data_IF_615679891553
#
_entry.id   IF_615679891553
#
_cell.length_a   1.000
_cell.length_b   1.000
_cell.length_c   1.000
_cell.angle_alpha   90.00
_cell.angle_beta   90.00
_cell.angle_gamma   90.00
#
_symmetry.space_group_name_H-M   'P 1'
#
loop_
_entity.id
_entity.type
_entity.pdbx_description
1 polymer ?
#
# COMPACT_ATOMS: atom_id res chain seq x y z
N UNK A 1 -17.95 -22.53 7.17
CA UNK A 1 -19.23 -21.46 7.43
C UNK A 1 -18.54 -20.06 6.44
N UNK A 2 -20.09 -19.68 5.59
CA UNK A 2 -19.75 -18.60 4.57
C UNK A 2 -19.32 -17.14 5.36
N UNK A 3 -18.34 -16.63 4.77
CA UNK A 3 -17.71 -15.34 5.01
C UNK A 3 -19.07 -13.76 5.08
N UNK A 4 -19.02 -13.73 6.22
CA UNK A 4 -20.43 -12.57 5.97
C UNK A 4 -19.91 -11.38 5.80
N UNK A 5 -20.40 -10.46 4.32
CA UNK A 5 -20.03 -9.54 4.13
C UNK A 5 -21.15 -8.48 4.97
N UNK A 6 -20.24 -7.19 5.57
CA UNK A 6 -21.04 -6.22 5.71
C UNK A 6 -22.12 -5.66 4.97
N UNK A 7 -22.97 -5.86 5.06
CA UNK A 7 -24.33 -4.55 4.33
C UNK A 7 -23.85 -3.19 4.53
N UNK A 8 -24.75 -2.52 2.90
CA UNK A 8 -24.37 -0.55 3.01
C UNK A 8 -24.99 -0.40 4.48
N UNK A 9 -25.34 -0.99 5.53
CA UNK A 9 -25.90 0.20 6.87
C UNK A 9 -24.56 -0.37 7.88
N UNK A 10 -24.59 -1.63 7.68
CA UNK A 10 -22.78 -1.72 8.58
C UNK A 10 -21.80 -0.89 7.82
N UNK A 11 -21.55 -0.67 6.54
CA UNK A 11 -20.41 0.35 6.31
C UNK A 11 -20.58 1.70 6.55
N UNK A 12 -21.94 1.91 6.30
CA UNK A 12 -22.17 3.25 6.66
C UNK A 12 -21.56 3.60 8.34
N UNK A 13 -22.41 2.61 8.98
CA UNK A 13 -22.02 3.33 10.07
C UNK A 13 -20.52 2.76 10.75
N UNK A 14 -19.67 2.07 9.96
CA UNK A 14 -18.30 2.23 10.28
C UNK A 14 -17.86 2.54 9.29
N UNK A 15 -17.89 4.00 8.66
CA UNK A 15 -17.62 5.32 8.22
C UNK A 15 -17.97 6.55 9.10
N UNK A 16 -19.20 6.26 9.58
CA UNK A 16 -19.77 6.96 10.74
C UNK A 16 -18.71 7.10 12.10
N UNK A 17 -18.64 5.62 12.30
CA UNK A 17 -17.40 5.52 13.96
C UNK A 17 -16.31 6.07 13.48
N UNK A 18 -15.54 5.78 12.43
CA UNK A 18 -13.89 6.36 12.20
C UNK A 18 -13.85 8.00 11.89
N UNK A 19 -15.04 8.49 11.88
CA UNK A 19 -15.41 9.95 11.31
C UNK A 19 -15.47 10.27 12.88
N UNK A 20 -16.08 9.76 13.92
CA UNK A 20 -16.26 10.02 15.38
C UNK A 20 -14.84 10.11 16.42
N UNK A 21 -14.41 8.92 15.64
CA UNK A 21 -12.90 8.60 16.40
C UNK A 21 -11.97 9.55 15.57
N UNK A 22 -11.54 9.89 14.59
CA UNK A 22 -10.95 10.92 14.13
C UNK A 22 -11.11 12.41 14.63
N UNK A 23 -12.12 13.02 14.59
CA UNK A 23 -12.89 14.15 15.41
C UNK A 23 -12.15 13.75 16.72
N UNK A 24 -13.02 13.14 17.63
CA UNK A 24 -12.46 12.93 19.19
C UNK A 24 -11.03 12.55 19.21
N UNK A 25 -10.00 11.99 18.63
CA UNK A 25 -9.04 12.13 18.34
C UNK A 25 -8.06 13.09 18.45
N UNK A 26 -8.98 13.83 17.65
CA UNK A 26 -8.04 15.58 16.66
C UNK A 26 -8.72 16.46 18.56
N UNK A 27 -9.41 16.16 18.64
CA UNK A 27 -9.39 17.20 20.14
C UNK A 27 -9.05 16.65 21.26
N UNK A 28 -8.97 15.59 21.96
CA UNK A 28 -7.99 14.82 22.63
C UNK A 28 -6.60 15.23 22.42
N UNK A 29 -6.14 15.70 21.56
CA UNK A 29 -4.60 16.39 20.90
C UNK A 29 -4.58 17.84 20.90
N UNK A 30 -6.03 18.63 21.32
CA UNK A 30 -5.89 20.22 21.34
C UNK A 30 -6.35 20.64 20.17
N UNK A 31 -7.00 19.84 19.26
CA UNK A 31 -7.67 20.86 18.16
C UNK A 31 -8.83 20.94 18.13
N UNK A 32 -8.96 22.38 17.60
CA UNK A 32 -10.56 22.60 17.64
C UNK A 32 -10.93 22.53 16.40
N UNK A 33 -11.58 20.69 17.00
CA UNK A 33 -13.04 20.75 15.41
C UNK A 33 -13.81 20.66 15.87
N UNK A 34 -14.72 21.32 14.53
CA UNK A 34 -15.97 21.37 14.44
C UNK A 34 -16.85 19.97 14.29
N UNK A 35 -16.24 19.43 13.14
CA UNK A 35 -17.13 18.02 12.97
C UNK A 35 -15.62 17.55 11.62
N UNK A 36 -16.22 16.50 11.17
CA UNK A 36 -15.28 15.70 9.84
C UNK A 36 -16.45 15.92 8.83
N UNK A 37 -15.10 15.58 7.60
CA UNK A 37 -15.78 15.52 6.08
C UNK A 37 -15.06 14.75 5.79
N UNK A 38 -15.69 13.72 5.13
CA UNK A 38 -15.16 12.12 4.48
C UNK A 38 -14.58 12.66 2.94
N UNK A 39 -13.16 12.57 2.76
CA UNK A 39 -12.95 12.79 1.22
C UNK A 39 -12.49 11.46 0.81
N UNK A 40 -12.33 10.12 1.40
CA UNK A 40 -12.45 8.82 0.78
C UNK A 40 -12.81 7.94 2.00
N UNK A 41 -13.46 6.62 1.17
CA UNK A 41 -13.74 5.77 1.97
C UNK A 41 -13.69 4.48 1.18
N UNK A 42 -12.44 3.57 1.40
CA UNK A 42 -11.95 2.58 0.77
C UNK A 42 -11.58 1.24 2.08
N UNK A 43 -10.08 0.95 1.67
CA UNK A 43 -9.50 0.60 2.98
C UNK A 43 -9.55 1.51 3.98
N UNK A 44 -9.68 2.66 3.87
CA UNK A 44 -9.13 3.74 4.80
C UNK A 44 -10.29 4.82 5.00
N UNK A 45 -11.03 5.19 5.82
CA UNK A 45 -11.84 6.30 5.72
C UNK A 45 -10.81 7.78 5.92
N UNK A 46 -10.94 8.56 5.08
CA UNK A 46 -9.74 9.75 4.91
C UNK A 46 -10.86 10.88 5.17
N UNK A 47 -11.02 11.56 6.08
CA UNK A 47 -11.68 12.40 7.37
C UNK A 47 -10.77 13.90 6.85
N UNK A 48 -11.47 14.91 6.24
CA UNK A 48 -10.89 16.09 7.15
C UNK A 48 -11.47 16.68 7.86
N UNK A 49 -10.26 17.14 9.13
CA UNK A 49 -10.92 18.10 10.36
C UNK A 49 -11.30 18.99 10.14
N UNK A 50 -12.61 19.52 10.35
CA UNK A 50 -13.21 20.85 9.89
C UNK A 50 -12.86 21.82 11.54
N UNK A 51 -12.52 23.13 11.42
CA UNK A 51 -12.02 23.73 9.57
C UNK A 51 -10.64 23.58 9.33
N UNK A 52 -9.67 22.85 10.09
CA UNK A 52 -8.16 22.80 10.16
C UNK A 52 -7.86 22.17 8.54
N UNK A 53 -6.22 22.57 8.60
CA UNK A 53 -6.08 21.76 7.54
C UNK A 53 -5.13 20.55 7.51
N UNK A 54 -6.08 19.52 8.27
CA UNK A 54 -5.49 18.18 9.04
C UNK A 54 -6.22 17.41 8.38
N UNK A 55 -5.91 16.25 7.60
CA UNK A 55 -6.32 14.88 7.27
C UNK A 55 -5.98 14.01 8.45
N UNK A 56 -7.34 13.10 8.62
CA UNK A 56 -7.05 11.66 9.51
C UNK A 56 -7.45 10.89 8.63
N UNK A 57 -6.40 10.12 8.61
CA UNK A 57 -6.21 8.43 8.23
C UNK A 57 -6.78 7.25 8.95
N UNK A 58 -7.59 6.72 8.57
CA UNK A 58 -8.35 5.48 9.63
C UNK A 58 -8.85 4.42 8.68
N UNK A 59 -7.72 3.26 8.69
CA UNK A 59 -7.57 1.89 8.16
C UNK A 59 -8.79 1.31 9.00
N UNK A 60 -10.12 1.01 7.84
CA UNK A 60 -10.92 0.46 8.66
C UNK A 60 -11.34 -1.08 7.46
N UNK A 61 -10.50 -1.60 6.67
CA UNK A 61 -10.16 -2.67 6.00
C UNK A 61 -9.08 -4.12 6.37
N UNK A 62 -9.06 -4.18 7.06
CA UNK A 62 -7.58 -5.10 7.71
C UNK A 62 -7.05 -6.14 7.45
N UNK A 63 -5.93 -7.17 7.37
CA UNK A 63 -6.09 -8.52 7.11
C UNK A 63 -6.67 -8.63 8.90
N UNK A 64 -7.09 -10.28 9.30
CA UNK A 64 -7.45 -10.53 10.62
C UNK A 64 -6.33 -11.09 11.32
N UNK A 65 -5.08 -11.29 10.93
CA UNK A 65 -4.27 -11.14 11.79
C UNK A 65 -3.64 -9.53 12.27
N UNK A 66 -4.25 -8.60 11.55
CA UNK A 66 -3.66 -7.37 12.37
C UNK A 66 -4.17 -6.90 13.41
N UNK A 67 -3.89 -6.67 13.93
CA UNK A 67 -4.00 -6.12 15.81
C UNK A 67 -3.88 -4.93 15.60
N UNK A 68 -4.05 -3.82 16.58
CA UNK A 68 -4.02 -2.73 16.76
C UNK A 68 -2.78 -2.52 16.92
N UNK A 69 -1.91 -2.98 17.66
CA UNK A 69 -0.32 -2.85 18.19
C UNK A 69 0.17 -2.77 16.70
N UNK A 70 0.57 -3.82 15.98
CA UNK A 70 0.94 -4.22 14.97
C UNK A 70 0.83 -3.12 13.78
N UNK A 71 -0.35 -2.70 13.81
CA UNK A 71 -1.14 -1.70 12.64
C UNK A 71 -0.48 -0.02 13.07
N UNK A 72 -0.03 -0.31 14.22
CA UNK A 72 0.25 1.05 15.29
C UNK A 72 1.88 1.13 15.06
N UNK A 73 2.03 -0.15 15.25
CA UNK A 73 3.63 -0.23 14.48
C UNK A 73 4.08 0.37 13.19
N UNK A 74 3.56 -0.26 12.61
CA UNK A 74 3.19 -0.34 10.46
C UNK A 74 3.01 1.49 10.32
N UNK A 75 2.31 2.08 11.00
CA UNK A 75 1.96 3.49 11.22
C UNK A 75 2.95 4.49 11.64
N UNK A 76 3.68 3.98 12.30
CA UNK A 76 4.88 4.41 13.06
C UNK A 76 6.13 4.41 12.12
N UNK A 77 6.20 3.45 11.09
CA UNK A 77 7.14 3.50 10.08
C UNK A 77 6.87 4.25 9.02
N UNK A 78 5.76 4.47 8.70
CA UNK A 78 5.17 5.47 7.69
C UNK A 78 5.44 6.70 8.00
N UNK A 79 5.18 7.35 9.06
CA UNK A 79 5.00 8.45 9.88
C UNK A 79 6.70 9.24 10.01
N UNK A 80 7.70 7.82 10.34
CA UNK A 80 9.05 8.17 10.45
C UNK A 80 9.54 8.38 8.82
N UNK A 81 9.88 7.82 8.06
CA UNK A 81 9.88 7.29 6.56
C UNK A 81 9.73 8.41 6.07
N UNK A 82 8.14 8.99 6.00
CA UNK A 82 7.17 9.83 5.58
C UNK A 82 8.21 11.46 6.45
N UNK A 83 8.51 11.46 6.98
CA UNK A 83 9.12 12.62 7.85
C UNK A 83 10.57 13.32 7.88
N UNK A 84 11.43 11.52 7.43
CA UNK A 84 12.65 11.74 7.06
C UNK A 84 12.70 12.28 5.58
N UNK A 85 11.63 12.03 5.17
CA UNK A 85 11.90 12.49 3.17
C UNK A 85 11.32 13.83 3.45
N UNK A 86 10.52 14.24 3.86
CA UNK A 86 9.45 15.73 4.10
C UNK A 86 10.74 16.67 4.56
N UNK A 87 11.69 15.97 6.32
CA UNK A 87 12.57 16.69 6.07
C UNK A 87 13.97 17.49 5.39
N UNK A 88 14.16 16.67 3.91
CA UNK A 88 15.73 16.54 2.95
C UNK A 88 14.40 17.31 1.57
N UNK A 89 13.26 17.80 1.72
CA UNK A 89 12.70 18.19 0.96
C UNK A 89 12.06 17.62 -0.31
N UNK A 90 11.84 16.27 -0.08
CA UNK A 90 11.34 15.45 -1.15
C UNK A 90 9.46 15.44 -1.24
N UNK A 91 9.15 15.49 -2.35
CA UNK A 91 7.33 15.83 -2.71
C UNK A 91 6.87 15.08 -1.79
N UNK A 92 6.55 14.51 -0.44
CA UNK A 92 5.36 14.03 -0.11
C UNK A 92 4.59 14.42 0.70
N UNK A 93 3.63 14.10 0.95
CA UNK A 93 2.26 14.28 1.84
C UNK A 93 2.76 14.36 3.42
N UNK A 94 3.02 15.00 3.91
CA UNK A 94 3.78 15.59 5.17
C UNK A 94 2.23 15.22 6.54
N UNK A 95 3.18 14.21 7.68
CA UNK A 95 2.43 14.51 8.70
C UNK A 95 2.15 15.98 9.27
N UNK A 96 1.20 15.65 10.17
CA UNK A 96 0.50 17.28 10.00
C UNK A 96 1.60 17.86 11.32
N UNK A 97 2.38 19.17 11.26
CA UNK A 97 2.95 19.37 11.91
C UNK A 97 1.96 19.89 13.48
N UNK A 98 0.52 20.42 13.21
CA UNK A 98 -0.18 20.62 14.76
C UNK A 98 -0.50 19.32 15.74
N UNK A 99 -0.27 17.86 15.51
CA UNK A 99 -0.27 17.17 16.40
C UNK A 99 0.99 16.49 16.42
N UNK A 100 1.18 15.38 17.31
CA UNK A 100 2.41 14.51 18.00
C UNK A 100 2.64 13.57 16.48
N UNK A 101 4.10 13.33 16.28
CA UNK A 101 3.83 12.45 14.95
C UNK A 101 4.14 11.31 15.52
N UNK A 102 3.01 10.58 15.33
CA UNK A 102 2.86 9.41 16.46
C UNK A 102 0.81 8.72 16.07
N UNK A 103 1.12 7.59 15.69
CA UNK A 103 -0.46 6.71 15.60
C UNK A 103 -0.95 7.21 16.78
N UNK A 104 -2.46 7.24 16.49
CA UNK A 104 -3.88 7.38 17.94
C UNK A 104 -4.24 6.41 17.61
N UNK A 105 -4.92 5.71 18.80
CA UNK A 105 -5.61 4.87 19.33
C UNK A 105 -7.18 5.17 19.89
N UNK A 106 -7.72 4.74 19.32
CA UNK A 106 -9.52 5.32 19.47
C UNK A 106 -10.50 4.92 18.88
N UNK A 107 -11.22 4.29 19.96
CA UNK A 107 -12.34 3.53 20.00
C UNK A 107 -12.37 2.57 18.50
N UNK A 108 -11.36 1.35 19.11
CA UNK A 108 -11.11 0.31 18.43
C UNK A 108 -10.15 0.53 16.85
N UNK A 109 -9.72 1.84 16.64
CA UNK A 109 -9.32 2.30 15.46
C UNK A 109 -7.45 3.02 15.81
N UNK A 110 -6.45 2.84 14.83
CA UNK A 110 -5.56 3.21 14.98
C UNK A 110 -5.23 4.49 13.79
N UNK A 111 -4.90 5.67 14.27
CA UNK A 111 -5.37 6.87 13.61
C UNK A 111 -4.06 7.79 13.31
N UNK A 112 -3.44 8.18 11.93
CA UNK A 112 -2.58 8.90 11.58
C UNK A 112 -2.90 10.17 11.12
N UNK A 113 -2.35 11.38 11.39
CA UNK A 113 -3.11 12.64 11.01
C UNK A 113 -1.48 13.41 9.79
N UNK A 114 -2.06 13.92 8.69
CA UNK A 114 -1.70 14.38 7.83
C UNK A 114 -2.18 15.59 7.77
N UNK A 115 -1.08 16.67 6.42
CA UNK A 115 -1.15 17.78 5.73
C UNK A 115 -2.57 17.89 4.82
N UNK A 116 -3.29 18.37 5.12
CA UNK A 116 -4.19 18.73 4.09
C UNK A 116 -3.77 19.00 2.29
N UNK A 117 -4.15 18.13 1.69
CA UNK A 117 -3.50 18.83 0.25
C UNK A 117 -4.40 18.87 -0.78
N UNK A 118 -3.95 19.91 -1.77
CA UNK A 118 -4.63 20.26 -2.99
C UNK A 118 -4.81 19.64 -3.60
N UNK A 119 -6.17 18.80 -4.12
CA UNK A 119 -5.63 17.52 -5.56
C UNK A 119 -5.92 19.11 -6.80
N UNK A 120 -5.72 18.54 -7.77
CA UNK A 120 -5.63 19.61 -9.12
C UNK A 120 -6.43 18.81 -9.85
N UNK A 121 -7.71 19.53 -9.71
CA UNK A 121 -9.34 18.56 -10.37
C UNK A 121 -8.85 18.69 -11.82
N UNK A 122 -8.11 18.83 -12.41
CA UNK A 122 -7.56 18.77 -13.85
C UNK A 122 -6.65 17.83 -14.10
N UNK A 123 -5.96 17.20 -13.63
CA UNK A 123 -5.03 16.11 -13.47
C UNK A 123 -5.20 14.74 -13.72
N UNK A 124 -5.24 13.94 -14.87
CA UNK A 124 -5.33 12.94 -15.73
C UNK A 124 -3.95 12.07 -15.14
N UNK A 125 -3.97 11.05 -14.30
CA UNK A 125 -3.06 10.77 -13.94
C UNK A 125 -3.13 9.54 -14.69
N UNK A 126 -1.68 9.31 -15.60
CA UNK A 126 -0.75 8.16 -16.33
C UNK A 126 0.02 7.73 -15.67
N UNK A 127 -0.91 6.56 -14.90
CA UNK A 127 0.24 5.60 -13.92
C UNK A 127 0.98 5.08 -14.75
N UNK A 128 1.14 4.68 -15.92
CA UNK A 128 2.16 3.84 -17.02
C UNK A 128 3.62 4.83 -17.08
N UNK A 129 3.32 6.21 -17.61
CA UNK A 129 4.83 7.18 -17.48
C UNK A 129 5.28 7.94 -15.87
N UNK A 130 4.24 7.41 -15.31
CA UNK A 130 4.44 7.93 -13.62
C UNK A 130 4.85 6.93 -12.83
N UNK A 131 5.24 5.81 -13.55
CA UNK A 131 6.41 4.75 -12.91
C UNK A 131 7.36 5.17 -13.17
N UNK A 132 7.92 6.38 -13.86
CA UNK A 132 9.37 7.78 -13.46
C UNK A 132 9.52 7.59 -12.32
N UNK A 133 8.28 8.21 -11.22
CA UNK A 133 8.84 8.93 -10.02
C UNK A 133 8.77 7.96 -9.40
N UNK A 134 8.86 5.98 -9.30
CA UNK A 134 9.09 5.79 -8.62
C UNK A 134 10.69 5.54 -8.43
N UNK A 135 11.53 5.68 -9.55
CA UNK A 135 13.40 5.84 -9.23
C UNK A 135 13.69 6.86 -8.85
N UNK A 136 13.05 8.22 -9.04
CA UNK A 136 13.10 9.70 -8.34
C UNK A 136 12.66 9.21 -6.79
N UNK A 137 11.74 8.77 -6.26
CA UNK A 137 11.71 8.10 -4.72
C UNK A 137 12.79 7.20 -4.66
N UNK A 138 13.16 6.28 -5.23
CA UNK A 138 14.09 5.30 -4.83
C UNK A 138 15.19 5.72 -4.62
N UNK A 139 15.78 6.87 -5.33
CA UNK A 139 16.94 8.11 -5.18
C UNK A 139 16.75 9.11 -3.98
N UNK A 140 15.82 9.47 -3.46
CA UNK A 140 15.34 9.90 -2.58
C UNK A 140 15.21 9.32 -1.13
N UNK A 141 15.02 7.73 -1.10
CA UNK A 141 15.12 6.91 -0.10
C UNK A 141 16.37 5.96 0.04
N UNK A 142 17.81 6.35 -0.78
CA UNK A 142 18.70 6.11 -0.29
C UNK A 142 19.46 7.05 0.62
N UNK A 143 19.90 5.86 1.79
CA UNK A 143 20.25 6.40 3.42
C UNK A 143 19.33 6.63 4.23
N UNK A 144 17.42 6.13 4.02
CA UNK A 144 17.03 5.99 5.02
C UNK A 144 17.28 5.15 6.06
N UNK A 145 17.58 6.21 7.12
CA UNK A 145 18.18 5.23 8.44
C UNK A 145 16.85 4.42 9.18
N UNK A 146 15.54 4.87 9.13
CA UNK A 146 14.33 3.79 9.63
C UNK A 146 14.41 2.10 9.30
N UNK A 147 14.64 1.05 10.74
CA UNK A 147 14.60 -0.18 10.31
C UNK A 147 13.20 -0.52 10.12
N UNK A 148 13.31 -1.22 8.72
CA UNK A 148 11.94 -2.06 8.27
C UNK A 148 12.45 -3.57 7.72
N UNK A 149 10.96 -3.88 7.83
CA UNK A 149 11.66 -5.38 7.39
C UNK A 149 11.85 -5.62 5.72
N UNK A 150 12.12 -6.96 5.25
CA UNK A 150 11.89 -7.15 4.01
C UNK A 150 10.38 -7.37 3.57
N UNK A 151 10.50 -6.87 2.20
CA UNK A 151 9.08 -7.08 1.85
C UNK A 151 8.01 -7.43 2.54
N UNK A 152 7.38 -6.58 3.66
CA UNK A 152 6.29 -6.83 4.42
C UNK A 152 5.80 -5.98 3.71
N UNK A 153 4.16 -5.49 4.22
CA UNK A 153 3.80 -7.09 4.72
C UNK A 153 3.44 -8.16 3.33
N UNK A 154 3.79 -8.09 2.61
CA UNK A 154 3.57 -9.17 1.87
C UNK A 154 3.71 -10.65 2.09
N UNK A 155 4.98 -10.84 2.52
CA UNK A 155 5.78 -12.34 3.12
C UNK A 155 4.75 -12.21 4.26
N UNK A 156 3.99 -12.33 4.63
CA UNK A 156 2.94 -12.52 5.84
C UNK A 156 1.64 -12.41 5.54
N UNK A 157 1.01 -11.48 4.33
CA UNK A 157 -0.36 -10.95 4.73
C UNK A 157 -1.14 -11.75 3.49
N UNK A 158 -0.05 -12.54 2.41
CA UNK A 158 -0.36 -13.58 1.49
C UNK A 158 -0.55 -14.90 1.92
N UNK A 159 -0.27 -15.73 2.52
CA UNK A 159 -0.33 -16.74 3.40
C UNK A 159 -1.34 -16.71 4.21
N UNK A 160 -1.74 -15.43 5.38
CA UNK A 160 -2.44 -15.50 5.86
C UNK A 160 -3.72 -15.33 5.06
N UNK A 161 -3.73 -14.69 4.33
CA UNK A 161 -5.40 -14.59 3.24
C UNK A 161 -5.68 -15.97 2.76
N UNK A 162 -4.13 -16.82 1.84
CA UNK A 162 -4.67 -17.82 1.53
C UNK A 162 -5.19 -18.66 2.43
N UNK A 163 -5.04 -18.79 3.40
CA UNK A 163 -5.44 -19.78 4.78
C UNK A 163 -7.17 -19.33 4.99
N UNK A 164 -7.17 -18.13 4.55
CA UNK A 164 -8.62 -17.62 4.85
C UNK A 164 -9.47 -17.79 4.35
N UNK A 165 -9.09 -17.77 3.04
CA UNK A 165 -9.62 -18.15 1.45
C UNK A 165 -10.13 -19.61 1.52
N UNK A 166 -9.00 -20.47 1.83
CA UNK A 166 -9.72 -22.20 1.83
C UNK A 166 -10.82 -22.22 3.10
N UNK A 167 -10.82 -21.31 3.81
CA UNK A 167 -12.08 -21.90 5.05
C UNK A 167 -13.05 -21.19 4.78
N UNK A 168 -13.09 -20.19 3.24
CA UNK A 168 -14.36 -19.63 2.86
C UNK A 168 -14.41 -19.52 1.19
N UNK A 169 -14.70 -20.49 0.68
CA UNK A 169 -14.70 -21.42 -0.22
C UNK A 169 -15.62 -20.59 -1.50
N UNK A 170 -16.56 -19.60 -1.10
CA UNK A 170 -17.32 -18.26 -1.67
C UNK A 170 -16.95 -17.32 -2.26
N UNK A 171 -16.09 -16.94 -1.45
CA UNK A 171 -14.97 -15.71 -1.80
C UNK A 171 -14.42 -15.83 -3.17
N UNK A 172 -13.49 -17.54 -3.52
CA UNK A 172 -13.16 -17.74 -4.41
C UNK A 172 -13.31 -18.97 -5.70
N UNK A 173 -12.64 -18.41 -6.08
CA UNK A 173 -12.81 -20.37 -7.28
C UNK A 173 -11.88 -21.14 -6.79
N UNK A 174 -12.40 -22.69 -6.69
CA UNK A 174 -11.34 -23.42 -6.07
C UNK A 174 -10.31 -23.36 -7.10
N UNK A 175 -10.06 -23.55 -7.89
CA UNK A 175 -9.16 -23.63 -9.40
C UNK A 175 -7.91 -22.59 -8.98
N UNK A 176 -8.54 -21.14 -8.89
CA UNK A 176 -8.10 -20.10 -8.49
C UNK A 176 -7.28 -19.85 -7.15
N UNK A 177 -7.72 -20.78 -5.98
CA UNK A 177 -7.19 -21.08 -5.19
C UNK A 177 -6.05 -22.27 -4.97
N UNK A 178 -6.47 -23.16 -5.87
CA UNK A 178 -5.15 -23.78 -6.22
C UNK A 178 -3.82 -23.27 -6.81
N UNK A 179 -4.59 -22.55 -8.07
CA UNK A 179 -3.09 -22.05 -8.29
C UNK A 179 -2.61 -20.89 -7.63
N UNK A 180 -3.39 -20.41 -6.97
CA UNK A 180 -2.25 -19.06 -5.84
C UNK A 180 -1.57 -19.59 -4.55
N UNK A 181 -1.99 -20.89 -4.04
CA UNK A 181 -1.38 -21.74 -3.15
C UNK A 181 0.16 -22.23 -4.29
N UNK A 182 -0.43 -22.93 -5.14
CA UNK A 182 0.94 -23.49 -5.81
C UNK A 182 2.12 -22.28 -6.20
N UNK A 183 1.49 -20.96 -6.53
CA UNK A 183 1.90 -20.01 -7.10
C UNK A 183 3.04 -19.24 -5.61
N UNK A 184 2.45 -19.18 -4.58
CA UNK A 184 3.04 -19.16 -3.43
C UNK A 184 4.05 -20.11 -2.68
N UNK A 185 3.76 -21.49 -3.09
CA UNK A 185 5.03 -22.28 -2.44
C UNK A 185 5.86 -22.02 -3.44
N UNK A 186 6.44 -21.54 -4.73
CA UNK A 186 6.38 -21.74 -5.37
C UNK A 186 7.88 -20.41 -5.21
N UNK A 187 7.49 -19.04 -5.37
CA UNK A 187 7.32 -17.69 -5.09
C UNK A 187 8.37 -17.73 -3.05
N UNK A 188 7.77 -18.37 -1.89
CA UNK A 188 8.54 -18.04 -0.92
C UNK A 188 9.42 -18.00 -0.82
N UNK A 189 10.19 -19.01 -1.42
CA UNK A 189 11.37 -19.59 -1.05
C UNK A 189 12.44 -18.57 -1.63
N UNK A 190 12.44 -17.80 -2.24
CA UNK A 190 12.77 -16.66 -2.95
C UNK A 190 12.49 -15.20 -2.14
N UNK A 191 10.95 -14.89 -2.01
CA UNK A 191 10.57 -13.87 -0.99
C UNK A 191 10.89 -13.69 0.38
N UNK A 192 10.82 -14.78 1.08
CA UNK A 192 11.42 -14.86 2.36
C UNK A 192 12.22 -14.43 3.29
N UNK A 193 13.04 -13.79 2.67
CA UNK A 193 14.61 -13.03 3.19
C UNK A 193 15.07 -12.38 2.13
N UNK A 194 15.72 -11.14 2.46
CA UNK A 194 16.82 -10.45 1.79
C UNK A 194 17.44 -11.69 1.17
N UNK A 195 18.23 -12.27 1.82
CA UNK A 195 19.21 -13.16 1.79
C UNK A 195 18.65 -14.35 0.91
N UNK A 196 17.66 -15.14 0.90
CA UNK A 196 16.97 -15.66 -0.50
C UNK A 196 17.21 -14.57 -1.42
N UNK A 197 16.47 -13.50 -1.70
CA UNK A 197 16.26 -12.61 -2.67
C UNK A 197 17.51 -12.61 -3.46
N UNK A 198 18.40 -12.02 -2.95
CA UNK A 198 19.89 -11.37 -3.17
C UNK A 198 20.59 -13.10 -4.23
N UNK A 199 20.49 -13.97 -3.52
CA UNK A 199 20.76 -15.15 -3.94
C UNK A 199 19.78 -16.02 -5.29
N UNK A 200 18.22 -15.53 -5.44
CA UNK A 200 18.25 -15.42 -6.79
C UNK A 200 18.38 -14.92 -7.84
N UNK A 201 18.45 -13.48 -7.35
CA UNK A 201 18.80 -12.19 -8.46
C UNK A 201 20.30 -11.35 -7.79
N UNK A 202 21.67 -12.29 -7.87
CA UNK A 202 22.86 -11.49 -7.62
C UNK A 202 23.19 -10.25 -8.15
N UNK A 203 22.04 -9.57 -9.28
CA UNK A 203 22.34 -8.63 -9.95
C UNK A 203 21.67 -7.47 -9.32
N UNK A 204 20.64 -7.57 -8.26
CA UNK A 204 19.25 -6.65 -8.24
C UNK A 204 20.06 -6.46 -6.57
N UNK A 205 19.64 -5.62 -6.29
CA UNK A 205 19.70 -4.61 -5.24
C UNK A 205 18.59 -4.76 -4.25
N UNK A 206 19.07 -4.53 -3.19
CA UNK A 206 17.88 -4.17 -2.07
C UNK A 206 17.84 -3.31 -1.43
N UNK A 207 16.51 -2.38 -1.31
CA UNK A 207 16.76 -0.94 -0.65
C UNK A 207 15.46 -0.75 0.21
N UNK A 208 15.35 0.29 0.91
CA UNK A 208 14.09 0.87 0.91
C UNK A 208 13.19 1.22 0.08
N UNK A 209 12.04 0.87 -0.24
CA UNK A 209 11.02 1.04 -1.06
C UNK A 209 9.63 1.01 -0.43
N UNK A 210 9.03 1.97 -1.29
CA UNK A 210 7.44 2.40 -0.82
C UNK A 210 6.74 1.79 -0.76
N UNK A 211 6.83 0.31 -1.82
CA UNK A 211 6.02 -1.09 -0.75
C UNK A 211 4.70 -1.66 -1.29
N UNK A 212 4.03 -0.24 -2.03
CA UNK A 212 2.65 -0.36 -2.79
C UNK A 212 2.79 0.62 -4.06
N UNK A 213 3.12 -0.04 -4.89
CA UNK A 213 2.86 0.83 -6.18
C UNK A 213 3.30 2.16 -6.34
N UNK A 214 4.43 3.03 -5.74
CA UNK A 214 4.21 4.07 -5.82
C UNK A 214 3.39 5.55 -6.73
N UNK A 215 3.59 4.81 -7.83
CA UNK A 215 2.85 5.52 -9.12
C UNK A 215 0.88 6.09 -9.31
N UNK A 216 0.65 4.19 -8.28
CA UNK A 216 -0.75 4.74 -7.92
C UNK A 216 -0.91 5.81 -6.37
N UNK A 217 0.25 6.09 -5.98
CA UNK A 217 -0.31 6.80 -4.64
C UNK A 217 0.40 8.37 -5.00
N UNK A 218 0.47 8.76 -6.23
CA UNK A 218 0.77 9.81 -6.15
C UNK A 218 -0.73 10.89 -6.17
N UNK A 219 -0.49 11.87 -5.48
CA UNK A 219 -1.45 13.14 -5.25
C UNK A 219 -0.82 13.91 -6.01
N UNK A 220 -1.61 14.42 -7.58
CA UNK A 220 -1.55 15.27 -8.51
C UNK A 220 -1.79 16.56 -8.16
N UNK A 221 -0.82 17.93 -7.55
CA UNK A 221 -1.14 19.25 -7.29
C UNK A 221 -0.83 19.87 -8.27
N UNK A 222 -1.12 20.99 -8.56
CA UNK A 222 -0.83 22.06 -9.26
C UNK A 222 1.10 22.58 -8.96
N UNK A 223 1.00 22.15 -8.11
CA UNK A 223 3.15 22.13 -7.89
C UNK A 223 3.48 20.60 -8.39
N UNK A 224 2.89 19.90 -9.01
CA UNK A 224 3.51 18.63 -8.97
C UNK A 224 3.26 17.41 -8.12
N UNK A 225 3.42 16.47 -8.41
CA UNK A 225 3.17 15.04 -7.60
C UNK A 225 3.63 15.09 -6.09
N UNK A 226 2.83 14.84 -5.48
CA UNK A 226 3.15 14.62 -4.20
C UNK A 226 3.10 12.74 -3.93
N UNK A 227 4.21 12.21 -3.21
CA UNK A 227 3.84 10.98 -2.70
C UNK A 227 3.30 10.57 -1.56
N UNK A 228 2.33 9.54 -1.91
CA UNK A 228 1.18 9.52 -0.20
C UNK A 228 1.37 7.69 0.01
N UNK A 229 0.54 7.65 1.14
CA UNK A 229 0.53 6.04 1.42
C UNK A 229 1.59 5.24 1.98
N UNK A 230 2.78 5.26 1.97
CA UNK A 230 3.85 4.78 2.50
C UNK A 230 3.87 3.45 3.62
N UNK A 231 2.40 2.84 3.90
CA UNK A 231 2.02 2.27 4.72
C UNK A 231 2.54 1.06 4.66
N UNK A 232 2.95 0.57 3.44
CA UNK A 232 3.95 -0.39 2.99
C UNK A 232 5.33 -0.38 3.08
N UNK A 233 5.69 0.86 3.40
CA UNK A 233 6.85 0.90 3.31
C UNK A 233 8.06 -0.20 4.06
N UNK A 234 9.48 -1.15 3.31
CA UNK A 234 9.59 -1.78 3.87
C UNK A 234 11.40 -2.09 2.92
N UNK A 235 11.93 -3.10 3.25
CA UNK A 235 13.07 -3.10 2.57
C UNK A 235 12.56 -3.89 0.99
N UNK A 236 13.07 -3.98 -0.14
CA UNK A 236 12.65 -4.59 -0.90
C UNK A 236 13.60 -3.90 -2.39
N UNK A 237 13.43 -5.00 -3.15
CA UNK A 237 13.86 -5.07 -4.61
C UNK A 237 12.88 -3.84 -4.97
N UNK A 238 13.53 -3.05 -5.87
CA UNK A 238 12.68 -1.86 -6.58
C UNK A 238 11.98 -2.02 -7.71
N UNK A 239 12.20 -3.49 -8.33
CA UNK A 239 11.15 -3.95 -9.03
C UNK A 239 9.85 -4.28 -8.24
N UNK A 240 9.95 -4.58 -7.05
CA UNK A 240 8.15 -4.18 -6.47
C UNK A 240 7.41 -3.14 -6.63
N UNK A 241 8.40 -2.08 -6.63
CA UNK A 241 7.29 -0.42 -6.87
C UNK A 241 6.76 -0.34 -8.29
N UNK A 242 7.56 -0.90 -9.30
CA UNK A 242 7.23 -1.24 -10.52
C UNK A 242 6.29 -2.67 -11.34
N UNK A 243 6.00 -3.25 -10.09
CA UNK A 243 5.23 -5.05 -10.92
C UNK A 243 4.13 -4.49 -10.80
N UNK A 244 3.41 -5.13 -11.96
CA UNK A 244 2.11 -5.24 -12.35
C UNK A 244 1.91 -3.95 -13.34
N UNK A 245 2.76 -2.82 -13.69
CA UNK A 245 2.67 -2.22 -14.33
C UNK A 245 2.86 -2.36 -16.22
N UNK A 246 3.70 -3.46 -16.21
CA UNK A 246 4.29 -3.78 -17.68
C UNK A 246 5.61 -2.98 -17.90
N UNK A 247 5.65 -4.07 -19.44
CA UNK A 247 6.81 -3.52 -20.52
C UNK A 247 7.23 -1.79 -20.13
N UNK A 248 6.58 -1.19 -20.44
CA UNK A 248 6.32 0.32 -21.02
C UNK A 248 6.91 1.37 -19.75
N UNK A 249 5.83 0.79 -18.59
CA UNK A 249 6.46 1.34 -17.38
C UNK A 249 7.52 1.21 -16.82
N UNK A 250 8.45 0.03 -16.86
CA UNK A 250 9.52 -0.48 -16.67
C UNK A 250 10.60 0.25 -17.26
N UNK A 251 10.19 0.55 -19.02
CA UNK A 251 11.20 1.27 -19.74
C UNK A 251 11.02 3.02 -19.36
N UNK A 252 9.94 3.37 -18.92
CA UNK A 252 9.48 5.12 -17.88
C UNK A 252 10.89 4.68 -17.11
N UNK A 253 10.49 3.64 -15.94
CA UNK A 253 11.43 3.88 -14.76
C UNK A 253 12.77 3.56 -15.25
N UNK A 254 13.48 2.59 -16.31
CA UNK A 254 14.73 2.98 -16.39
C UNK A 254 15.20 4.15 -17.14
N UNK A 255 14.56 4.71 -17.68
CA UNK A 255 14.71 6.02 -18.39
C UNK A 255 15.20 7.23 -17.51
N UNK A 256 14.41 7.02 -16.50
CA UNK A 256 14.27 8.11 -14.94
C UNK A 256 15.39 7.87 -14.80
N UNK A 257 15.74 6.40 -14.04
CA UNK A 257 17.06 5.38 -13.20
C UNK A 257 18.13 6.35 -13.87
N UNK A 258 18.00 6.02 -15.01
CA UNK A 258 19.67 6.62 -15.72
C UNK A 258 19.99 8.28 -15.56
N UNK A 259 18.71 8.80 -15.14
CA UNK A 259 18.78 10.37 -15.06
C UNK A 259 19.60 10.68 -13.28
N UNK A 260 18.76 10.20 -12.65
CA UNK A 260 18.37 9.98 -10.86
C UNK A 260 19.92 9.59 -10.43
N UNK A 261 20.72 8.63 -11.42
CA UNK A 261 22.15 7.93 -11.21
C UNK A 261 21.68 6.68 -9.97
N UNK A 262 20.17 6.09 -10.04
CA UNK A 262 19.84 4.60 -9.84
C UNK A 262 20.35 3.72 -10.32
N UNK A 263 20.33 2.44 -10.52
CA UNK A 263 20.17 1.16 -11.12
C UNK A 263 18.73 0.93 -12.01
N UNK A 264 19.13 0.63 -13.58
CA UNK A 264 17.73 0.23 -14.04
C UNK A 264 16.95 -1.51 -13.34
N UNK A 265 15.97 -1.53 -14.21
CA UNK A 265 15.35 -2.43 -12.96
C UNK A 265 16.24 -3.91 -13.93
N UNK A 266 15.97 -5.34 -13.23
CA UNK A 266 16.34 -6.62 -13.12
C UNK A 266 15.18 -7.54 -14.03
N UNK A 267 15.19 -7.50 -15.01
CA UNK A 267 14.08 -8.10 -15.75
C UNK A 267 13.83 -9.56 -15.00
N UNK A 268 14.12 -9.94 -15.27
CA UNK A 268 14.27 -11.85 -14.21
C UNK A 268 13.65 -11.40 -13.07
N UNK A 269 14.24 -10.24 -12.00
CA UNK A 269 13.56 -9.68 -10.69
C UNK A 269 12.36 -9.25 -11.01
N UNK A 270 12.07 -8.26 -12.05
CA UNK A 270 10.96 -7.94 -12.44
C UNK A 270 9.44 -9.06 -12.56
N UNK A 271 9.66 -9.99 -13.50
CA UNK A 271 9.00 -10.54 -14.03
C UNK A 271 8.81 -11.71 -12.13
N UNK A 272 9.22 -12.26 -11.54
CA UNK A 272 8.76 -12.82 -9.90
C UNK A 272 8.00 -11.61 -9.25
N UNK A 273 8.20 -10.23 -9.35
CA UNK A 273 7.82 -8.99 -8.34
C UNK A 273 6.53 -9.13 -9.24
N UNK A 274 6.04 -9.20 -10.12
CA UNK A 274 5.09 -8.77 -11.19
C UNK A 274 3.99 -10.23 -10.68
N UNK A 275 4.72 -11.44 -10.75
CA UNK A 275 3.96 -12.72 -10.22
C UNK A 275 3.41 -12.20 -8.58
N UNK A 276 3.96 -12.25 -7.92
CA UNK A 276 4.41 -11.65 -6.10
C UNK A 276 2.73 -10.53 -6.50
N UNK A 277 3.17 -9.29 -6.80
CA UNK A 277 2.02 -8.32 -6.78
C UNK A 277 0.51 -9.39 -7.52
N UNK A 278 0.46 -9.90 -8.50
CA UNK A 278 -0.69 -10.68 -8.71
C UNK A 278 -0.89 -11.30 -8.19
N UNK A 279 -0.49 -12.12 -7.14
CA UNK A 279 -0.84 -13.08 -6.19
C UNK A 279 -1.35 -12.12 -4.62
N UNK A 280 -0.70 -11.01 -4.66
CA UNK A 280 -1.14 -9.90 -3.61
C UNK A 280 -2.34 -9.83 -3.98
N UNK A 281 -2.80 -9.32 -5.11
CA UNK A 281 -4.28 -9.27 -5.61
C UNK A 281 -5.22 -10.02 -5.23
N UNK A 282 -4.74 -11.17 -5.92
CA UNK A 282 -5.60 -12.15 -5.47
C UNK A 282 -5.93 -12.67 -4.32
N UNK A 283 -4.79 -12.86 -3.55
CA UNK A 283 -5.18 -12.82 -1.81
C UNK A 283 -5.94 -11.82 -1.30
N UNK A 284 -5.79 -10.66 -1.59
CA UNK A 284 -6.63 -9.43 -1.07
C UNK A 284 -8.16 -9.84 -1.19
N UNK A 285 -8.89 -10.88 -2.09
CA UNK A 285 -10.21 -11.10 -2.30
C UNK A 285 -10.50 -11.88 -0.92
N UNK A 286 -9.24 -11.85 0.34
CA UNK A 286 -9.84 -12.05 1.44
C UNK A 286 -10.74 -11.52 2.54
N UNK A 287 -10.65 -10.07 1.96
CA UNK A 287 -11.03 -8.56 2.74
C UNK A 287 -12.49 -8.36 1.98
N UNK A 288 -12.78 -9.54 0.67
CA UNK A 288 -14.70 -9.02 0.31
C UNK A 288 -15.44 -8.54 1.84
N UNK A 289 -15.51 -9.75 2.77
CA UNK A 289 -16.02 -9.24 4.12
C UNK A 289 -16.13 -7.70 4.48
N UNK A 290 -15.24 -7.06 4.48
CA UNK A 290 -15.38 -5.97 4.80
C UNK A 290 -15.14 -4.80 3.93
N UNK A 291 -14.94 -5.18 2.73
CA UNK A 291 -14.79 -4.44 1.16
C UNK A 291 -16.02 -5.34 0.22
N UNK A 292 -17.21 -5.72 0.15
CA UNK A 292 -18.22 -6.33 -0.45
C UNK A 292 -17.86 -5.72 -1.88
N UNK A 293 -17.39 -4.54 -2.12
CA UNK A 293 -17.03 -4.17 -3.91
C UNK A 293 -15.76 -4.96 -4.43
N UNK A 294 -15.21 -5.35 -3.54
CA UNK A 294 -13.30 -5.45 -3.94
C UNK A 294 -13.33 -6.87 -4.71
N UNK A 295 -14.20 -8.09 -5.34
CA UNK A 295 -14.22 -8.74 -6.29
C UNK A 295 -14.61 -8.17 -7.73
N UNK A 296 -15.63 -6.86 -7.58
CA UNK A 296 -15.74 -6.06 -8.63
C UNK A 296 -14.68 -5.48 -9.39
N UNK A 297 -13.94 -4.95 -8.34
CA UNK A 297 -13.04 -4.08 -8.22
C UNK A 297 -11.78 -4.50 -9.11
N UNK A 298 -11.33 -6.00 -8.45
CA UNK A 298 -10.18 -7.19 -8.81
C UNK A 298 -10.11 -7.62 -10.19
N UNK A 299 -11.82 -7.66 -10.90
CA UNK A 299 -12.10 -8.71 -11.68
C UNK A 299 -11.50 -8.58 -12.68
N UNK A 300 -10.81 -7.41 -13.61
CA UNK A 300 -10.11 -7.21 -14.53
C UNK A 300 -8.15 -7.75 -14.22
N UNK A 301 -7.89 -7.59 -12.79
CA UNK A 301 -6.65 -8.23 -12.59
C UNK A 301 -6.92 -9.83 -12.09
N UNK A 302 -7.92 -10.29 -11.74
CA UNK A 302 -8.00 -11.72 -11.95
C UNK A 302 -7.87 -12.24 -13.31
N UNK A 303 -8.48 -11.84 -13.89
CA UNK A 303 -8.53 -12.34 -15.83
C UNK A 303 -7.10 -12.11 -16.05
N UNK A 304 -6.24 -10.47 -15.84
CA UNK A 304 -4.76 -10.97 -16.30
C UNK A 304 -4.09 -11.90 -15.65
N UNK A 305 -4.34 -12.39 -14.48
CA UNK A 305 -3.23 -13.35 -13.66
C UNK A 305 -3.59 -14.64 -14.27
N UNK A 306 -5.19 -14.78 -14.55
CA UNK A 306 -5.45 -16.42 -15.11
C UNK A 306 -4.54 -16.49 -16.07
N UNK A 307 -4.40 -15.53 -17.21
CA UNK A 307 -3.67 -15.68 -18.18
C UNK A 307 -2.23 -15.71 -18.53
N UNK A 308 -1.55 -14.64 -17.15
CA UNK A 308 -0.25 -14.51 -17.00
C UNK A 308 0.06 -16.21 -16.94
N UNK A 309 1.74 -15.78 -17.03
CA UNK A 309 2.70 -17.40 -17.12
C UNK A 309 2.47 -17.75 -15.38
N UNK A 310 2.23 -19.05 -14.93
CA UNK A 310 2.52 -18.80 -13.58
C UNK A 310 3.92 -19.08 -12.89
N UNK A 311 3.81 -18.45 -11.62
CA UNK A 311 4.66 -17.99 -10.75
C UNK A 311 6.07 -17.12 -11.89
N UNK A 312 5.71 -16.70 -12.64
CA UNK A 312 6.35 -15.28 -13.07
C UNK A 312 7.26 -16.09 -14.53
N UNK A 313 6.62 -17.58 -14.77
CA UNK A 313 7.56 -18.61 -15.33
C UNK A 313 8.99 -19.23 -14.89
N UNK A 314 8.74 -19.16 -13.53
CA UNK A 314 9.83 -20.04 -12.27
C UNK A 314 9.17 -21.83 -12.66
#
# INVERSE_FOLDING_TARGET
MTARNLSVADLQARTQRAVAAAVGAGRDLGLTVSGGEVLHDAFSVIVRLLPLPVVARVPVALPRDMDLATLSARQSRELAVTGWLASRGAPVVRPSPLVPVAPRQRDGFSITFWERVEVDPNAAPDYVADARYAAELHRALQGCPVPLPFLAPLVHTVPSCLAFLEQHPDLIAAADLERARAEWERLEPILSSEAAFIRAFPAASVQVIHGDAPAYNLIHTRAGPLYSDFEDVARGPVEWDVAGFGAEAADHYDAAAARCGVRSLDRDALRVMDAARSLQGVSSLALTPQLPALPEWLAPWLEQWRSSPFAGGL
#
